data_IF_727092387843
#
_entry.id   IF_727092387843
#
_cell.length_a   1.000
_cell.length_b   1.000
_cell.length_c   1.000
_cell.angle_alpha   90.00
_cell.angle_beta   90.00
_cell.angle_gamma   90.00
#
_symmetry.space_group_name_H-M   'P 1'
#
loop_
_entity.id
_entity.type
_entity.pdbx_description
1 polymer ?
#
# COMPACT_ATOMS: atom_id res chain seq x y z
N UNK A 1 -5.62 -15.97 -26.39
CA UNK A 1 -6.42 -14.87 -25.74
C UNK A 1 -5.65 -14.07 -25.07
N UNK A 2 -5.40 -12.68 -25.99
CA UNK A 2 -4.67 -11.44 -25.23
C UNK A 2 -4.93 -11.01 -23.75
N UNK A 3 -4.08 -10.77 -23.29
CA UNK A 3 -4.33 -10.49 -21.32
C UNK A 3 -4.31 -8.83 -21.71
N UNK A 4 -6.09 -8.69 -21.59
CA UNK A 4 -6.15 -7.18 -21.46
C UNK A 4 -4.64 -6.57 -20.38
N UNK A 5 -4.24 -5.52 -20.31
CA UNK A 5 -3.47 -4.54 -19.65
C UNK A 5 -4.36 -4.23 -18.57
N UNK A 6 -4.17 -5.01 -17.13
CA UNK A 6 -4.52 -4.56 -16.01
C UNK A 6 -4.22 -3.11 -15.39
N UNK A 7 -5.25 -2.28 -15.64
CA UNK A 7 -4.60 -1.17 -15.05
C UNK A 7 -4.88 -0.61 -13.45
N UNK A 8 -3.52 -0.95 -12.91
CA UNK A 8 -3.29 -0.46 -11.48
C UNK A 8 -3.56 0.71 -11.04
N UNK A 9 -4.45 1.51 -10.63
CA UNK A 9 -4.27 2.92 -9.97
C UNK A 9 -3.90 2.89 -8.52
N UNK A 10 -2.60 3.80 -8.17
CA UNK A 10 -2.43 3.76 -7.14
C UNK A 10 -2.52 5.30 -6.63
N UNK A 11 -3.09 5.46 -5.04
CA UNK A 11 -3.06 6.92 -4.79
C UNK A 11 -2.54 7.42 -3.84
N UNK A 12 -1.86 8.39 -3.90
CA UNK A 12 -1.36 8.70 -2.57
C UNK A 12 -1.62 10.45 -1.95
N UNK A 13 -1.90 10.51 -1.06
CA UNK A 13 -2.27 11.45 -0.13
C UNK A 13 -0.92 11.92 0.54
N UNK A 14 -0.75 13.27 0.38
CA UNK A 14 0.14 13.80 1.33
C UNK A 14 -0.69 14.97 2.13
N UNK A 15 0.15 14.77 3.20
CA UNK A 15 -0.39 15.37 4.72
C UNK A 15 0.48 16.32 5.15
N UNK A 16 -0.19 17.49 5.94
CA UNK A 16 0.61 17.91 6.65
C UNK A 16 -0.40 18.89 7.55
N UNK A 17 0.26 19.02 8.81
CA UNK A 17 -0.47 20.14 9.76
C UNK A 17 -1.79 18.97 10.16
N UNK A 18 -2.61 19.02 11.24
CA UNK A 18 -3.70 18.45 11.63
C UNK A 18 -4.76 18.54 10.64
N UNK A 19 -5.13 17.11 10.32
CA UNK A 19 -5.75 16.88 9.34
C UNK A 19 -7.32 17.15 9.58
N UNK A 20 -8.32 17.45 8.71
CA UNK A 20 -9.95 16.80 9.24
C UNK A 20 -10.54 15.18 9.39
N UNK A 21 -10.56 15.07 9.91
CA UNK A 21 -10.90 13.58 10.29
C UNK A 21 -12.30 12.88 11.29
N UNK A 22 -12.79 12.46 10.57
CA UNK A 22 -13.95 11.66 11.06
C UNK A 22 -14.13 9.97 11.12
N UNK A 23 -14.61 9.47 12.11
CA UNK A 23 -15.30 7.99 12.06
C UNK A 23 -16.42 7.72 12.05
N UNK A 24 -17.32 6.81 11.06
CA UNK A 24 -18.36 6.95 11.95
C UNK A 24 -18.89 5.18 11.27
N UNK A 25 -20.50 5.20 11.37
CA UNK A 25 -20.99 3.83 11.71
C UNK A 25 -22.20 3.99 9.95
N UNK A 26 -22.20 3.06 9.26
CA UNK A 26 -23.12 2.21 9.22
C UNK A 26 -23.80 1.26 8.79
N UNK A 27 -24.88 1.28 9.47
CA UNK A 27 -25.88 0.22 9.55
C UNK A 27 -25.43 -0.89 10.40
N UNK A 28 -25.33 -0.27 11.62
CA UNK A 28 -24.23 -1.45 12.78
C UNK A 28 -24.96 -2.45 13.15
N UNK A 29 -24.55 -3.27 13.55
CA UNK A 29 -25.11 -4.91 14.00
C UNK A 29 -25.98 -5.21 12.75
N UNK A 30 -25.44 -4.85 11.35
CA UNK A 30 -26.16 -5.71 10.27
C UNK A 30 -25.22 -6.28 9.31
N UNK A 31 -25.48 -7.59 8.44
CA UNK A 31 -24.72 -8.28 7.54
C UNK A 31 -23.67 -6.69 6.29
N UNK A 32 -24.41 -5.71 6.28
CA UNK A 32 -23.90 -4.37 5.86
C UNK A 32 -23.30 -3.71 6.68
N UNK A 33 -22.89 -3.48 8.04
CA UNK A 33 -22.56 -3.04 8.74
C UNK A 33 -21.16 -2.76 7.81
N UNK A 34 -20.62 -1.13 8.07
CA UNK A 34 -19.26 -0.61 7.98
C UNK A 34 -19.18 0.59 8.46
N UNK A 35 -17.81 0.35 8.72
CA UNK A 35 -16.89 1.54 9.30
C UNK A 35 -16.35 2.29 8.62
N UNK A 36 -16.80 3.75 8.50
CA UNK A 36 -16.46 4.52 7.30
C UNK A 36 -15.63 5.48 8.36
N UNK A 37 -14.02 5.70 7.40
CA UNK A 37 -12.89 6.72 8.04
C UNK A 37 -12.98 7.64 6.96
N UNK A 38 -13.17 8.33 7.67
CA UNK A 38 -12.07 10.04 6.75
C UNK A 38 -11.27 10.40 6.94
N UNK A 39 -10.02 10.60 5.76
CA UNK A 39 -9.40 11.12 6.36
C UNK A 39 -8.54 12.09 5.29
N UNK A 40 -8.59 13.80 5.48
CA UNK A 40 -8.65 14.67 4.69
C UNK A 40 -10.26 14.37 3.23
N UNK A 41 -9.11 14.19 2.21
CA UNK A 41 -10.60 14.12 1.03
C UNK A 41 -10.39 12.68 0.76
N UNK A 42 -9.91 11.87 1.59
CA UNK A 42 -10.10 10.24 1.64
C UNK A 42 -10.94 9.53 2.56
N UNK A 43 -11.41 8.57 1.62
CA UNK A 43 -12.92 7.81 2.76
C UNK A 43 -12.19 6.17 2.23
N UNK A 44 -12.40 5.65 3.26
CA UNK A 44 -12.23 4.29 3.62
C UNK A 44 -13.46 3.56 4.18
N UNK A 45 -14.23 3.42 3.20
CA UNK A 45 -15.12 1.81 4.09
C UNK A 45 -14.19 0.45 4.40
N UNK A 46 -14.73 0.10 5.76
CA UNK A 46 -14.14 -0.94 6.55
C UNK A 46 -15.53 -1.59 6.13
N UNK A 47 -15.31 -3.24 6.38
CA UNK A 47 -16.40 -3.81 6.51
C UNK A 47 -16.20 -5.01 7.59
N UNK A 48 -14.80 -5.27 7.88
CA UNK A 48 -14.48 -6.54 9.09
C UNK A 48 -13.85 -6.17 9.83
N UNK A 49 -13.91 -6.15 11.10
CA UNK A 49 -13.00 -6.28 11.98
C UNK A 49 -11.31 -6.24 12.34
N UNK A 50 -11.52 -7.58 11.47
CA UNK A 50 -10.21 -8.46 11.67
C UNK A 50 -9.27 -6.99 10.16
N UNK A 51 -10.08 -6.56 9.14
CA UNK A 51 -9.13 -5.18 8.39
C UNK A 51 -9.15 -4.20 9.29
N UNK A 52 -9.92 -3.76 10.27
CA UNK A 52 -9.69 -2.74 10.89
C UNK A 52 -8.55 -2.39 11.98
N UNK A 53 -9.01 -4.14 12.29
CA UNK A 53 -7.46 -3.95 13.06
C UNK A 53 -6.32 -4.09 12.59
N UNK A 54 -6.14 -4.86 11.49
CA UNK A 54 -5.26 -4.64 10.44
C UNK A 54 -4.53 -3.80 10.13
N UNK A 55 -5.40 -2.49 9.31
CA UNK A 55 -4.92 -1.31 9.02
C UNK A 55 -4.66 -0.58 10.39
N UNK A 56 -5.07 -0.87 11.70
CA UNK A 56 -4.39 0.02 12.30
C UNK A 56 -2.92 0.11 12.99
N UNK A 57 -2.62 -1.32 12.98
CA UNK A 57 -1.34 -1.59 12.84
C UNK A 57 0.15 -0.72 12.22
N UNK A 58 -0.35 -0.73 11.14
CA UNK A 58 1.15 0.19 10.44
C UNK A 58 0.85 1.79 11.02
N UNK A 59 -0.31 2.70 11.43
CA UNK A 59 -0.26 3.28 12.20
C UNK A 59 0.18 3.53 13.30
N UNK A 60 0.07 2.51 14.17
CA UNK A 60 1.64 2.18 15.82
C UNK A 60 2.31 1.73 15.23
N UNK A 61 2.95 1.29 14.12
CA UNK A 61 4.63 1.73 13.79
C UNK A 61 5.06 2.72 13.15
N UNK A 62 4.26 3.61 12.75
CA UNK A 62 4.43 4.78 11.62
C UNK A 62 4.63 5.87 12.88
N UNK A 63 4.09 5.48 14.12
CA UNK A 63 4.00 6.34 15.47
C UNK A 63 5.49 6.44 16.22
N UNK A 64 5.84 4.89 16.02
CA UNK A 64 7.48 4.76 16.47
C UNK A 64 8.51 5.54 15.56
N UNK A 65 8.32 5.20 14.45
CA UNK A 65 8.96 6.23 13.23
C UNK A 65 8.99 7.61 13.17
N UNK A 66 8.09 8.20 13.91
CA UNK A 66 7.23 9.94 13.55
C UNK A 66 8.40 10.63 14.35
N UNK A 67 9.21 10.02 15.30
CA UNK A 67 9.91 11.04 15.95
C UNK A 67 11.04 11.34 15.53
N UNK A 68 11.30 11.41 14.17
CA UNK A 68 12.28 11.84 13.19
C UNK A 68 11.34 12.95 11.68
N UNK A 69 9.90 12.58 12.38
CA UNK A 69 9.41 13.87 11.26
C UNK A 69 9.41 15.27 11.89
N UNK A 70 9.32 16.51 11.33
CA UNK A 70 9.24 17.79 12.13
C UNK A 70 8.14 17.84 12.36
N UNK A 71 8.05 18.77 13.59
CA UNK A 71 7.45 19.41 14.39
C UNK A 71 5.78 19.65 13.00
N UNK A 72 6.30 20.96 12.59
CA UNK A 72 5.46 21.77 11.33
C UNK A 72 6.20 21.47 10.00
N UNK A 73 5.52 20.91 9.12
CA UNK A 73 6.21 20.94 7.90
C UNK A 73 5.73 22.59 7.56
N UNK A 74 6.76 22.42 6.19
CA UNK A 74 6.56 23.92 5.34
C UNK A 74 5.04 24.14 5.05
N UNK A 75 4.39 25.57 5.06
CA UNK A 75 3.11 25.98 5.07
C UNK A 75 2.22 25.23 3.13
N UNK A 76 3.83 25.32 2.14
CA UNK A 76 3.55 24.73 1.08
C UNK A 76 4.07 23.31 0.43
N UNK A 77 4.35 22.53 1.73
CA UNK A 77 4.97 21.52 1.34
C UNK A 77 3.60 20.59 0.88
N UNK A 78 2.51 20.32 1.08
CA UNK A 78 1.43 20.26 0.85
C UNK A 78 0.46 21.14 -0.54
N UNK A 79 0.02 21.07 -1.02
CA UNK A 79 -0.84 21.76 -2.17
C UNK A 79 -2.01 21.17 -2.01
N UNK A 80 -3.04 21.67 -2.27
CA UNK A 80 -4.25 21.25 -2.47
C UNK A 80 -4.82 21.04 -3.61
N UNK A 81 -5.14 20.36 -4.56
CA UNK A 81 -5.33 20.17 -6.36
C UNK A 81 -6.48 20.78 -6.60
N UNK A 82 -6.59 22.10 -7.22
CA UNK A 82 -7.57 22.86 -7.41
C UNK A 82 -8.90 21.92 -8.60
N UNK A 83 -9.91 22.06 -7.97
CA UNK A 83 -11.09 21.46 -8.75
C UNK A 83 -11.47 20.08 -7.81
N UNK A 84 -10.33 19.27 -7.17
CA UNK A 84 -10.36 18.04 -7.00
C UNK A 84 -11.38 17.83 -5.79
N UNK A 85 -12.50 16.89 -6.58
CA UNK A 85 -14.17 16.75 -5.88
C UNK A 85 -13.80 16.10 -4.39
N UNK A 86 -14.54 16.43 -3.62
CA UNK A 86 -14.64 15.88 -2.27
C UNK A 86 -15.80 14.71 -2.15
N UNK A 87 -15.11 13.31 -1.51
CA UNK A 87 -13.95 12.65 -1.09
C UNK A 87 -13.32 12.37 -3.12
N UNK A 88 -12.01 12.98 -2.61
CA UNK A 88 -11.16 12.90 -3.79
C UNK A 88 -10.76 11.19 -4.09
N UNK A 89 -10.82 10.31 -3.02
CA UNK A 89 -10.66 8.81 -3.23
C UNK A 89 -11.54 8.22 -2.26
N UNK A 90 -12.12 7.08 -2.46
CA UNK A 90 -13.04 5.83 -2.04
C UNK A 90 -12.20 4.56 -1.98
N UNK A 91 -12.32 4.16 -1.46
CA UNK A 91 -12.13 3.01 -1.26
C UNK A 91 -12.70 1.69 -0.08
N UNK A 92 -13.08 0.65 -0.62
CA UNK A 92 -13.34 -0.38 0.35
C UNK A 92 -12.32 -1.30 0.52
N UNK A 93 -11.97 -1.50 1.86
CA UNK A 93 -10.98 -2.41 2.81
C UNK A 93 -12.03 -3.63 3.13
N UNK A 94 -11.44 -4.94 2.58
CA UNK A 94 -11.73 -5.85 3.43
C UNK A 94 -10.52 -6.90 3.26
N UNK A 95 -10.67 -8.06 3.93
CA UNK A 95 -9.57 -8.78 4.00
C UNK A 95 -8.38 -8.04 4.90
N UNK A 96 -7.19 -8.87 4.33
CA UNK A 96 -5.75 -8.22 4.85
C UNK A 96 -4.85 -7.48 4.00
N UNK A 97 -5.17 -6.27 3.67
CA UNK A 97 -4.96 -5.62 2.44
C UNK A 97 -3.24 -5.38 2.80
N UNK A 98 -2.05 -5.12 1.35
CA UNK A 98 -0.50 -5.40 2.16
C UNK A 98 -0.48 -3.82 2.95
N UNK A 99 0.00 -4.12 3.55
CA UNK A 99 0.17 -2.76 4.74
C UNK A 99 1.85 -2.60 4.92
N UNK A 100 2.33 -1.19 4.68
CA UNK A 100 3.81 -1.21 4.62
C UNK A 100 4.17 0.45 5.28
N UNK A 101 5.02 0.52 6.05
CA UNK A 101 5.17 1.81 6.71
C UNK A 101 6.92 2.23 6.50
N UNK A 102 7.34 3.17 5.81
CA UNK A 102 9.02 3.39 5.34
C UNK A 102 9.20 4.07 5.74
N UNK A 103 10.12 5.25 6.69
CA UNK A 103 10.90 6.49 6.74
C UNK A 103 11.54 6.59 5.14
N UNK A 104 10.99 8.04 4.43
CA UNK A 104 11.92 8.46 3.29
C UNK A 104 13.14 9.34 3.55
N UNK A 105 13.93 10.04 3.61
CA UNK A 105 14.83 10.86 3.58
C UNK A 105 15.19 11.14 2.16
N UNK A 106 14.34 12.08 1.33
CA UNK A 106 14.41 12.91 0.32
C UNK A 106 15.99 13.39 0.05
N UNK A 107 17.33 13.53 -0.81
CA UNK A 107 17.88 14.00 -0.67
C UNK A 107 17.72 15.82 -0.56
N UNK A 108 17.99 16.62 0.08
CA UNK A 108 17.86 17.85 0.02
C UNK A 108 16.04 18.35 0.66
N UNK A 109 15.33 17.57 0.75
CA UNK A 109 14.00 17.55 1.35
C UNK A 109 13.75 17.08 3.11
N UNK A 110 12.29 17.72 3.23
CA UNK A 110 12.26 17.11 5.13
C UNK A 110 11.93 16.09 4.51
N UNK A 111 12.11 15.02 5.68
CA UNK A 111 12.35 13.62 5.62
C UNK A 111 10.54 13.54 5.99
N UNK A 112 10.13 12.27 5.46
CA UNK A 112 8.44 11.94 5.65
C UNK A 112 8.10 10.50 5.98
N UNK A 113 6.93 10.41 6.58
CA UNK A 113 6.30 8.37 6.49
C UNK A 113 5.42 8.58 5.05
N UNK A 114 6.01 7.18 4.69
CA UNK A 114 5.32 6.60 3.99
C UNK A 114 4.24 5.56 4.16
N UNK A 115 2.85 5.64 4.95
CA UNK A 115 2.25 4.96 5.10
C UNK A 115 1.23 4.63 4.01
N UNK A 116 1.56 3.07 3.68
CA UNK A 116 0.67 2.33 2.74
C UNK A 116 -0.53 1.29 2.92
N UNK A 117 -1.92 2.06 2.50
CA UNK A 117 -2.53 0.71 2.87
C UNK A 117 -3.71 -0.02 1.68
N UNK A 118 -3.23 -0.74 1.31
CA UNK A 118 -3.07 -1.51 -0.22
C UNK A 118 -2.99 -0.71 -1.17
N UNK A 119 -3.91 -0.20 -2.03
CA UNK A 119 -3.64 0.81 -2.81
C UNK A 119 -3.55 2.56 -2.78
N UNK A 120 -3.86 2.49 -1.39
CA UNK A 120 -4.10 4.17 -0.99
C UNK A 120 -2.63 4.18 0.03
N UNK A 121 -1.83 5.51 -0.37
CA UNK A 121 -0.69 5.63 0.31
C UNK A 121 -0.54 7.13 0.78
N UNK A 122 -0.28 7.03 2.37
CA UNK A 122 -0.48 8.29 2.87
C UNK A 122 1.13 8.87 2.90
N UNK A 123 1.55 9.62 2.25
CA UNK A 123 2.71 10.42 2.78
C UNK A 123 2.61 11.26 3.86
N UNK A 124 3.18 11.75 5.05
CA UNK A 124 2.92 11.96 6.56
C UNK A 124 4.36 13.01 6.60
N UNK A 125 3.98 14.27 6.02
CA UNK A 125 5.29 15.27 6.32
C UNK A 125 5.61 15.45 7.83
N UNK A 126 4.75 15.92 8.86
CA UNK A 126 4.94 16.29 10.02
C UNK A 126 4.22 15.15 11.07
N UNK A 127 4.09 15.69 12.56
CA UNK A 127 3.60 15.25 13.69
C UNK A 127 2.17 15.00 13.88
N UNK A 128 1.67 16.77 13.50
CA UNK A 128 0.28 16.67 13.91
C UNK A 128 -0.38 15.90 12.82
N UNK A 129 -0.06 15.84 11.49
CA UNK A 129 -0.31 15.00 10.38
C UNK A 129 -0.91 13.41 10.57
N UNK A 130 0.55 12.72 11.37
CA UNK A 130 0.90 11.46 12.20
C UNK A 130 -0.39 11.16 13.47
N UNK A 131 -0.04 12.31 14.29
CA UNK A 131 -1.00 12.08 15.30
C UNK A 131 -2.64 11.89 14.88
N UNK A 132 -2.96 13.17 14.07
CA UNK A 132 -4.70 13.02 13.07
C UNK A 132 -4.48 11.42 13.16
N UNK A 133 -4.13 10.88 12.31
CA UNK A 133 -4.15 9.36 11.27
C UNK A 133 -4.15 8.42 12.73
N UNK A 134 -3.08 8.34 13.34
CA UNK A 134 -3.26 7.57 14.78
C UNK A 134 -4.01 7.58 15.49
N UNK A 135 -4.55 8.34 15.80
CA UNK A 135 -5.67 8.69 16.58
C UNK A 135 -6.94 8.47 15.76
N UNK A 136 -7.31 8.65 14.59
CA UNK A 136 -8.23 8.15 14.26
C UNK A 136 -8.42 6.65 13.42
N UNK A 137 -7.20 5.96 13.41
CA UNK A 137 -7.41 4.22 12.73
C UNK A 137 -7.78 3.86 14.08
N UNK A 138 -6.74 4.29 15.18
CA UNK A 138 -7.00 3.82 16.94
C UNK A 138 -8.98 3.98 17.57
N UNK A 139 -9.53 4.87 16.91
CA UNK A 139 -11.10 5.22 17.17
C UNK A 139 -11.51 4.15 15.99
N UNK A 140 -11.57 3.94 15.02
CA UNK A 140 -11.66 3.15 14.14
C UNK A 140 -11.82 1.84 14.15
N UNK A 141 -10.71 1.50 14.77
CA UNK A 141 -10.50 0.27 15.35
C UNK A 141 -11.33 -0.52 16.63
N UNK A 142 -11.49 1.05 17.36
CA UNK A 142 -12.74 0.78 18.42
C UNK A 142 -14.00 1.00 18.39
N UNK A 143 -14.33 1.50 17.07
CA UNK A 143 -16.14 1.48 16.38
C UNK A 143 -15.91 0.45 15.61
N UNK A 144 -15.00 -0.83 15.17
CA UNK A 144 -15.38 -1.96 14.30
C UNK A 144 -15.27 -2.54 16.04
N UNK A 145 -15.11 -2.67 16.87
CA UNK A 145 -15.86 -4.15 17.61
C UNK A 145 -17.04 -3.22 18.31
N UNK A 146 -17.26 -2.22 18.05
CA UNK A 146 -18.96 -2.37 18.57
C UNK A 146 -19.88 -2.33 16.98
N UNK A 147 -19.70 -2.19 16.04
CA UNK A 147 -19.82 -1.99 14.67
C UNK A 147 -20.25 -3.16 14.02
N UNK A 148 -19.00 -4.66 14.59
CA UNK A 148 -19.01 -5.51 13.76
C UNK A 148 -19.17 -6.79 14.98
N UNK A 149 -20.09 -7.30 14.84
CA UNK A 149 -20.62 -8.53 16.05
C UNK A 149 -20.01 -9.55 15.90
N UNK A 150 -19.14 -9.59 16.61
CA UNK A 150 -18.37 -11.33 17.03
C UNK A 150 -19.46 -11.83 16.35
N UNK A 151 -18.80 -12.72 14.99
CA UNK A 151 -19.17 -13.42 14.30
C UNK A 151 -19.97 -14.74 14.90
N UNK A 152 -21.12 -14.82 15.08
CA UNK A 152 -22.13 -16.07 15.92
C UNK A 152 -21.55 -17.15 14.61
N UNK A 153 -20.97 -18.17 15.12
CA UNK A 153 -19.69 -18.75 14.13
C UNK A 153 -20.31 -19.82 13.07
N UNK A 154 -21.82 -19.39 12.78
CA UNK A 154 -23.18 -20.11 11.39
C UNK A 154 -23.01 -19.01 10.80
N UNK A 155 -23.22 -19.08 9.63
CA UNK A 155 -23.89 -18.94 8.02
C UNK A 155 -23.18 -17.64 7.46
N UNK A 156 -22.49 -18.04 6.66
CA UNK A 156 -21.52 -17.64 5.15
C UNK A 156 -22.75 -16.62 5.00
N UNK A 157 -21.72 -15.67 4.64
CA UNK A 157 -22.02 -14.53 3.21
C UNK A 157 -20.46 -13.87 3.09
N UNK A 158 -19.19 -14.19 2.51
CA UNK A 158 -18.27 -13.84 2.49
C UNK A 158 -18.36 -12.99 0.90
N UNK A 159 -18.80 -13.38 -0.54
CA UNK A 159 -18.84 -13.53 -1.66
C UNK A 159 -18.50 -11.99 -1.98
N UNK A 160 -19.97 -11.43 -1.81
CA UNK A 160 -19.89 -10.10 -2.37
C UNK A 160 -18.78 -8.90 -2.42
N UNK A 161 -18.43 -8.66 -1.21
CA UNK A 161 -17.45 -7.71 -0.85
C UNK A 161 -15.83 -8.72 -1.38
N UNK A 162 -15.73 -9.61 -1.11
CA UNK A 162 -14.58 -10.35 -1.77
C UNK A 162 -14.97 -10.49 -2.92
N UNK A 163 -16.01 -10.39 -3.89
CA UNK A 163 -15.77 -10.50 -4.98
C UNK A 163 -15.43 -9.14 -6.00
N UNK A 164 -16.05 -7.93 -5.29
CA UNK A 164 -15.82 -6.69 -5.15
C UNK A 164 -14.35 -6.32 -5.58
N UNK A 165 -13.50 -7.03 -3.76
CA UNK A 165 -12.36 -6.61 -3.88
C UNK A 165 -11.28 -7.89 -4.92
N UNK A 166 -11.23 -8.96 -4.90
CA UNK A 166 -11.29 -9.40 -5.76
C UNK A 166 -11.05 -9.25 -7.12
N UNK A 167 -12.06 -8.73 -7.65
CA UNK A 167 -12.31 -7.99 -9.28
C UNK A 167 -11.64 -6.75 -9.58
N UNK A 168 -11.26 -6.45 -8.50
CA UNK A 168 -9.66 -5.00 -8.48
C UNK A 168 -8.56 -5.59 -8.67
N UNK A 169 -8.17 -6.99 -7.79
CA UNK A 169 -6.78 -7.45 -7.84
C UNK A 169 -6.54 -7.98 -8.91
N UNK A 170 -4.80 -7.54 -9.24
CA UNK A 170 -4.54 -8.22 -10.49
C UNK A 170 -4.34 -9.74 -9.94
N UNK A 171 -4.79 -10.38 -11.23
CA UNK A 171 -4.28 -11.95 -11.28
C UNK A 171 -2.70 -11.95 -10.58
N UNK A 172 -2.71 -12.86 -9.61
CA UNK A 172 -1.44 -13.12 -9.13
C UNK A 172 -0.60 -14.29 -10.16
N UNK A 173 0.36 -13.38 -10.73
CA UNK A 173 1.40 -14.06 -11.41
C UNK A 173 1.91 -15.47 -11.28
N UNK A 174 1.88 -16.65 -11.93
CA UNK A 174 2.11 -17.79 -11.59
C UNK A 174 3.65 -17.33 -11.58
N UNK A 175 4.20 -17.96 -10.42
CA UNK A 175 5.74 -18.18 -10.45
C UNK A 175 6.22 -19.03 -11.55
N UNK A 176 7.45 -18.78 -11.70
CA UNK A 176 7.73 -18.94 -13.25
C UNK A 176 8.14 -20.76 -13.01
N UNK A 177 7.89 -22.06 -13.09
CA UNK A 177 8.56 -22.96 -12.95
C UNK A 177 9.83 -23.14 -13.34
N UNK A 178 10.33 -23.17 -12.19
CA UNK A 178 11.48 -23.52 -12.42
C UNK A 178 11.92 -24.64 -13.65
N UNK A 179 11.99 -24.73 -14.96
CA UNK A 179 12.57 -25.97 -15.60
C UNK A 179 13.40 -26.19 -15.14
N UNK A 180 13.78 -27.42 -14.78
CA UNK A 180 14.96 -28.13 -14.28
C UNK A 180 16.23 -28.30 -16.14
N UNK A 181 17.01 -27.58 -16.35
CA UNK A 181 17.70 -28.00 -16.96
C UNK A 181 18.88 -28.42 -17.09
N UNK A 182 18.71 -29.64 -18.11
CA UNK A 182 18.83 -30.72 -18.85
C UNK A 182 20.14 -30.38 -19.36
N UNK A 183 21.28 -30.13 -18.95
CA UNK A 183 23.00 -30.00 -19.67
C UNK A 183 23.07 -31.46 -20.52
N UNK A 184 23.30 -30.65 -21.46
CA UNK A 184 23.59 -31.05 -22.80
C UNK A 184 25.56 -31.36 -22.73
N UNK A 185 25.52 -32.82 -22.81
CA UNK A 185 27.09 -32.87 -23.09
C UNK A 185 28.04 -32.39 -23.87
N UNK A 186 28.80 -32.35 -23.64
CA UNK A 186 29.72 -31.33 -24.56
C UNK A 186 30.67 -32.12 -25.31
N UNK A 187 30.73 -32.40 -26.95
CA UNK A 187 31.58 -32.89 -27.53
C UNK A 187 33.25 -32.61 -27.11
N UNK A 188 34.09 -33.48 -27.00
CA UNK A 188 35.16 -33.04 -27.34
C UNK A 188 35.65 -33.82 -28.68
N UNK A 189 36.48 -32.86 -29.00
CA UNK A 189 37.48 -33.15 -30.64
C UNK A 189 37.60 -31.31 -30.59
N UNK A 190 38.66 -31.49 -31.31
CA UNK A 190 40.19 -31.72 -31.44
C UNK A 190 41.11 -30.25 -31.55
N UNK A 191 42.17 -30.25 -31.72
CA UNK A 191 43.60 -29.73 -32.09
C UNK A 191 43.14 -29.78 -33.38
N UNK A 192 43.50 -28.61 -34.71
CA UNK A 192 44.64 -27.81 -35.14
C UNK A 192 45.19 -27.00 -35.40
N UNK A 193 46.41 -26.55 -35.10
CA UNK A 193 47.23 -25.46 -35.93
C UNK A 193 46.49 -24.27 -36.91
N UNK A 194 46.42 -23.09 -36.70
CA UNK A 194 47.50 -22.53 -37.48
C UNK A 194 48.44 -21.62 -36.82
N UNK A 195 49.22 -21.38 -36.79
CA UNK A 195 50.60 -20.64 -36.69
C UNK A 195 50.22 -19.13 -37.25
N UNK A 196 51.23 -18.50 -37.51
CA UNK A 196 51.18 -16.77 -38.07
C UNK A 196 50.09 -15.74 -37.75
N UNK A 197 50.31 -15.05 -37.34
CA UNK A 197 51.55 -13.90 -38.13
C UNK A 197 51.93 -12.47 -36.82
N UNK A 198 53.01 -12.11 -36.83
CA UNK A 198 53.64 -10.93 -36.55
C UNK A 198 52.63 -10.07 -35.44
N UNK A 199 53.72 -9.90 -34.01
CA UNK A 199 54.70 -8.83 -34.19
C UNK A 199 54.90 -7.59 -35.11
N UNK A 200 54.58 -6.28 -34.37
CA UNK A 200 55.04 -5.25 -35.06
C UNK A 200 54.43 -3.56 -34.02
N UNK A 201 55.56 -3.44 -33.41
CA UNK A 201 55.76 -2.08 -33.37
C UNK A 201 55.12 -1.08 -31.88
N UNK A 202 56.04 -0.85 -31.09
CA UNK A 202 56.21 -0.21 -30.11
C UNK A 202 56.52 1.08 -30.85
N UNK A 203 56.65 2.53 -29.57
CA UNK A 203 56.93 3.87 -30.04
C UNK A 203 55.87 4.88 -30.49
N UNK A 204 56.49 6.30 -29.97
CA UNK A 204 57.39 6.84 -29.14
C UNK A 204 57.13 7.22 -27.51
#
# INVERSE_FOLDING_TARGET
>A
MGERPTQAVIAVIRMSGTQDVQVDASHPNTDNAAVVVRVGKSLLYLHELRTAEHLAEPWAQAAKLGKTLPMYSARDAVKPIAGMPDPAVITHASGKPTCQVNSVNDRGGQPFLRVQLGRIIYEVRDQHALVSCVETFRQARKMARLVFRPERANGRTPDAARAATDALQPPAQPAPTARTATTPARPRTSQRELRQHRDRRQAP
#
